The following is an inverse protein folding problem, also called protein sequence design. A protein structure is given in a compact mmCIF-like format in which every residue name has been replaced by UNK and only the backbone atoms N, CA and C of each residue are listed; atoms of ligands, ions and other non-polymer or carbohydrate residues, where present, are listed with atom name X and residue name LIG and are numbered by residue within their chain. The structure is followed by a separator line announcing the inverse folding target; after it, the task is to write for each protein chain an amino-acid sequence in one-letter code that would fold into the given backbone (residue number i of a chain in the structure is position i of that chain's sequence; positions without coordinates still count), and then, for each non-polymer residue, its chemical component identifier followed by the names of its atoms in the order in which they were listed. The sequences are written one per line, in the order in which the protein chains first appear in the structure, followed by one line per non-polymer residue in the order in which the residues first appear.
data_IF_976412608964
#
_entry.id   IF_976412608964
#
_cell.length_a   1.000
_cell.length_b   1.000
_cell.length_c   1.000
_cell.angle_alpha   90.00
_cell.angle_beta   90.00
_cell.angle_gamma   90.00
#
_symmetry.space_group_name_H-M   'P 1'
#
loop_
_entity.id
_entity.type
_entity.pdbx_description
1 polymer ?
#
# COMPACT_ATOMS: atom_id res chain seq x y z
N UNK A 1 -25.35 -8.19 -26.61
CA UNK A 1 -24.78 -6.42 -26.83
C UNK A 1 -24.44 -6.19 -25.12
N UNK A 2 -25.39 -6.94 -24.04
CA UNK A 2 -24.77 -6.79 -22.76
C UNK A 2 -23.42 -7.78 -21.99
N UNK A 3 -23.32 -8.59 -22.63
CA UNK A 3 -22.36 -9.34 -22.20
C UNK A 3 -20.75 -8.87 -22.60
N UNK A 4 -20.65 -8.22 -23.94
CA UNK A 4 -19.31 -7.61 -24.38
C UNK A 4 -18.91 -6.98 -23.72
N UNK A 5 -20.06 -5.74 -22.84
CA UNK A 5 -19.52 -4.87 -21.96
C UNK A 5 -18.96 -5.19 -20.71
N UNK A 6 -19.58 -6.21 -20.71
CA UNK A 6 -19.35 -6.49 -19.36
C UNK A 6 -17.73 -7.36 -19.02
N UNK A 7 -17.41 -7.62 -20.62
CA UNK A 7 -16.04 -8.68 -20.32
C UNK A 7 -15.41 -7.10 -20.07
N UNK A 8 -15.26 -6.16 -21.12
CA UNK A 8 -14.59 -5.19 -21.15
C UNK A 8 -14.01 -4.18 -20.03
N UNK A 9 -15.13 -4.23 -19.17
CA UNK A 9 -15.32 -3.41 -17.95
C UNK A 9 -14.45 -4.44 -16.83
N UNK A 10 -14.43 -5.51 -17.38
CA UNK A 10 -13.85 -6.60 -15.87
C UNK A 10 -12.46 -6.71 -16.30
N UNK A 11 -11.75 -6.54 -17.57
CA UNK A 11 -10.36 -6.84 -18.00
C UNK A 11 -9.83 -5.39 -18.15
N UNK A 12 -10.52 -4.40 -17.92
CA UNK A 12 -9.70 -3.07 -17.42
C UNK A 12 -9.83 -2.75 -15.80
N UNK A 13 -10.48 -3.60 -15.03
CA UNK A 13 -10.34 -3.37 -13.63
C UNK A 13 -9.37 -4.43 -13.05
N UNK A 14 -8.46 -5.69 -13.86
CA UNK A 14 -7.64 -6.28 -13.98
C UNK A 14 -6.44 -5.37 -14.28
N UNK A 15 -6.45 -4.86 -15.16
CA UNK A 15 -4.99 -3.88 -15.41
C UNK A 15 -4.60 -2.51 -14.39
N UNK A 16 -6.29 -2.21 -13.96
CA UNK A 16 -5.99 -0.88 -13.12
C UNK A 16 -5.71 -1.57 -11.61
N UNK A 17 -6.05 -2.61 -11.77
CA UNK A 17 -5.04 -3.56 -10.13
C UNK A 17 -3.79 -3.52 -10.41
N UNK A 18 -3.06 -4.09 -11.15
CA UNK A 18 -1.59 -4.14 -11.61
C UNK A 18 -1.18 -3.03 -11.92
N UNK A 19 -1.88 -1.65 -12.54
CA UNK A 19 -1.05 -0.44 -12.31
C UNK A 19 -1.01 0.16 -10.71
N UNK A 20 -1.97 -0.37 -10.11
CA UNK A 20 -1.76 -0.02 -8.99
C UNK A 20 -0.96 -0.62 -8.20
N UNK A 21 -0.62 -1.70 -8.43
CA UNK A 21 0.27 -2.57 -7.39
C UNK A 21 1.56 -2.12 -7.73
N UNK A 22 1.92 -1.94 -9.03
CA UNK A 22 3.30 -1.30 -10.00
C UNK A 22 3.93 0.22 -9.66
N UNK A 23 2.57 0.53 -9.11
CA UNK A 23 3.07 2.21 -8.23
C UNK A 23 2.83 2.15 -6.92
N UNK A 24 2.68 0.97 -6.20
CA UNK A 24 2.71 0.93 -5.37
C UNK A 24 3.90 0.62 -4.64
N UNK A 25 4.84 -0.31 -5.58
CA UNK A 25 5.81 -0.44 -5.69
C UNK A 25 7.27 0.60 -5.33
N UNK A 26 6.92 2.00 -6.00
CA UNK A 26 7.46 2.95 -5.93
C UNK A 26 7.57 3.93 -4.62
N UNK A 27 7.79 2.91 -3.46
CA UNK A 27 7.90 3.67 -2.31
C UNK A 27 6.34 4.35 -2.00
N UNK A 28 5.02 3.90 -2.28
CA UNK A 28 3.97 4.50 -2.23
C UNK A 28 2.48 3.29 -1.28
N UNK A 29 3.12 2.98 0.26
CA UNK A 29 2.23 1.72 0.83
C UNK A 29 0.72 2.26 1.12
N UNK A 30 0.72 3.51 1.00
CA UNK A 30 -0.54 3.98 0.91
C UNK A 30 -1.41 3.89 -0.18
N UNK A 31 -1.21 3.37 -1.43
CA UNK A 31 -1.74 2.72 -2.71
C UNK A 31 -1.73 1.54 -2.62
N UNK A 32 -1.38 0.32 -2.16
CA UNK A 32 -1.09 -1.11 -1.86
C UNK A 32 -2.03 -0.98 -1.02
N UNK A 33 -2.88 -0.08 -0.12
CA UNK A 33 -3.91 -0.15 1.18
C UNK A 33 -5.18 0.31 0.41
N UNK A 34 -5.19 1.22 -0.76
CA UNK A 34 -6.33 1.49 -1.50
C UNK A 34 -6.64 0.56 -2.22
N UNK A 35 -5.61 0.16 -2.90
CA UNK A 35 -6.07 -1.25 -4.17
C UNK A 35 -6.68 -2.67 -3.19
N UNK A 36 -6.12 -3.06 -2.37
CA UNK A 36 -6.16 -3.86 -1.81
C UNK A 36 -7.92 -3.79 -0.86
N UNK A 37 -8.41 -2.26 -0.50
CA UNK A 37 -9.73 -1.99 0.12
C UNK A 37 -10.63 -2.29 -1.06
N UNK A 38 -9.94 -1.24 -2.14
CA UNK A 38 -11.12 -1.42 -3.25
C UNK A 38 -11.42 -2.92 -3.86
N UNK A 39 -10.57 -3.77 -4.11
CA UNK A 39 -10.65 -4.72 -4.62
C UNK A 39 -10.98 -5.94 -4.01
N UNK A 40 -10.96 -5.88 -2.47
CA UNK A 40 -11.37 -7.21 -1.26
C UNK A 40 -12.70 -7.47 -1.94
N UNK A 41 -13.54 -6.59 -1.83
CA UNK A 41 -14.98 -6.82 -2.17
C UNK A 41 -15.55 -7.40 -3.14
N UNK A 42 -14.67 -7.15 -4.53
CA UNK A 42 -14.53 -7.98 -5.77
C UNK A 42 -13.79 -8.63 -6.35
N UNK A 43 -13.22 -9.16 -5.52
CA UNK A 43 -11.91 -10.41 -5.36
C UNK A 43 -12.73 -11.37 -4.73
N UNK A 44 -13.41 -11.30 -3.83
CA UNK A 44 -14.48 -12.13 -2.97
C UNK A 44 -15.95 -11.96 -2.99
N UNK A 45 -16.15 -11.86 -4.18
CA UNK A 45 -17.67 -11.59 -4.56
C UNK A 45 -17.70 -12.92 -4.99
N UNK A 46 -19.18 -13.59 -4.94
CA UNK A 46 -19.28 -14.93 -5.60
C UNK A 46 -19.14 -14.60 -7.62
N UNK A 47 -19.62 -14.09 -7.84
CA UNK A 47 -19.43 -13.21 -9.32
C UNK A 47 -18.08 -14.28 -10.28
N UNK A 48 -18.07 -15.49 -11.16
CA UNK A 48 -16.80 -15.79 -11.26
C UNK A 48 -16.55 -14.79 -12.98
N UNK A 49 -15.33 -14.90 -12.44
CA UNK A 49 -14.69 -14.01 -13.76
C UNK A 49 -13.54 -14.72 -14.08
N UNK A 50 -13.40 -14.47 -15.45
CA UNK A 50 -12.25 -14.85 -16.38
C UNK A 50 -10.96 -14.27 -15.63
N UNK A 51 -9.56 -14.90 -14.89
CA UNK A 51 -8.68 -13.92 -14.47
C UNK A 51 -8.78 -13.68 -12.75
N UNK A 52 -10.49 -14.04 -12.26
CA UNK A 52 -10.43 -13.14 -10.88
C UNK A 52 -9.33 -14.29 -9.71
N UNK A 53 -8.45 -15.11 -9.97
CA UNK A 53 -7.57 -16.09 -8.91
C UNK A 53 -6.11 -15.20 -9.08
N UNK A 54 -5.83 -14.81 -10.77
CA UNK A 54 -4.94 -13.65 -10.86
C UNK A 54 -5.22 -12.53 -9.50
N UNK A 55 -6.22 -11.81 -9.67
CA UNK A 55 -6.35 -10.86 -9.10
C UNK A 55 -6.48 -11.02 -7.80
N UNK A 56 -7.32 -11.82 -7.18
CA UNK A 56 -7.30 -12.66 -5.97
C UNK A 56 -5.68 -12.50 -5.38
N UNK A 57 -4.68 -13.10 -6.08
CA UNK A 57 -3.26 -13.54 -5.85
C UNK A 57 -2.67 -11.40 -5.64
N UNK A 58 -2.51 -10.75 -6.43
CA UNK A 58 -2.49 -9.19 -6.31
C UNK A 58 -2.83 -8.86 -5.43
N UNK A 59 -4.36 -8.62 -5.11
CA UNK A 59 -4.46 -8.48 -3.71
C UNK A 59 -4.00 -8.34 -2.65
N UNK A 60 -3.68 -10.46 -2.74
CA UNK A 60 -2.98 -10.45 -1.06
C UNK A 60 -1.78 -10.02 -1.23
N UNK A 61 -0.63 -9.97 -2.12
CA UNK A 61 0.59 -9.45 -2.48
C UNK A 61 0.57 -7.99 -2.21
N UNK A 62 -0.24 -6.75 -2.72
CA UNK A 62 -0.34 -5.75 -2.04
C UNK A 62 -0.92 -5.55 -0.50
N UNK A 63 -1.29 -6.13 -0.06
CA UNK A 63 -1.57 -6.28 1.81
C UNK A 63 -0.17 -6.82 2.52
N UNK A 64 -0.12 -7.84 2.08
CA UNK A 64 1.32 -7.92 2.33
C UNK A 64 2.97 -7.50 1.98
N UNK A 65 2.70 -6.30 0.91
CA UNK A 65 3.59 -5.58 0.84
C UNK A 65 3.41 -4.29 1.85
N UNK A 66 2.20 -4.22 2.12
CA UNK A 66 1.60 -2.72 3.02
C UNK A 66 2.10 -3.49 4.40
N UNK A 67 1.81 -4.43 4.89
CA UNK A 67 2.04 -4.50 6.30
C UNK A 67 3.65 -4.81 5.91
N UNK A 68 4.58 -4.95 5.23
CA UNK A 68 5.81 -4.88 4.87
C UNK A 68 6.06 -3.69 5.41
N UNK A 69 5.72 -2.81 4.36
CA UNK A 69 6.49 -1.21 4.67
C UNK A 69 5.53 -0.81 6.05
N UNK A 70 4.66 -0.94 6.49
CA UNK A 70 4.48 -0.63 7.77
C UNK A 70 5.42 -0.94 8.79
N UNK A 71 5.58 -2.39 8.98
CA UNK A 71 6.59 -2.17 9.71
C UNK A 71 7.82 -2.04 9.82
N UNK A 72 8.31 -1.43 8.50
CA UNK A 72 9.85 -0.95 7.78
C UNK A 72 9.53 0.61 8.61
N UNK A 73 8.63 1.26 8.32
CA UNK A 73 8.05 2.51 8.38
C UNK A 73 8.07 2.67 10.54
N UNK A 74 7.59 1.93 10.91
CA UNK A 74 7.39 1.91 12.21
C UNK A 74 8.75 1.88 13.10
N UNK A 75 9.63 0.93 12.20
CA UNK A 75 10.14 0.44 13.28
C UNK A 75 11.83 1.69 12.85
N UNK A 76 11.36 2.02 11.89
CA UNK A 76 12.49 3.63 11.59
C UNK A 76 11.84 4.23 12.33
N UNK A 77 10.69 4.98 12.88
CA UNK A 77 10.00 5.81 13.36
C UNK A 77 10.75 5.64 14.86
N UNK A 78 10.68 4.08 15.14
CA UNK A 78 11.09 3.92 16.87
C UNK A 78 12.70 4.02 16.79
N UNK A 79 13.37 3.51 15.92
CA UNK A 79 14.74 3.79 15.92
C UNK A 79 15.40 5.41 16.40
N UNK A 80 14.37 5.74 15.25
CA UNK A 80 14.36 7.51 15.18
C UNK A 80 14.42 8.01 16.57
N UNK A 81 12.78 8.05 16.98
CA UNK A 81 12.96 7.90 18.39
C UNK A 81 13.46 7.51 19.69
N UNK A 82 14.25 6.49 19.65
CA UNK A 82 15.39 6.20 20.58
C UNK A 82 16.49 6.75 20.38
N UNK A 83 17.25 7.16 18.94
CA UNK A 83 17.97 7.99 18.99
C UNK A 83 18.23 9.19 19.10
N UNK A 84 17.09 9.70 18.51
CA UNK A 84 16.87 11.33 18.99
C UNK A 84 17.38 11.95 20.37
N UNK A 85 18.01 10.86 21.39
CA UNK A 85 17.98 11.12 22.61
C UNK A 85 19.80 11.16 22.76
N UNK A 86 20.11 10.61 21.84
CA UNK A 86 21.40 10.27 21.95
C UNK A 86 22.14 10.83 20.56
N UNK A 87 21.77 11.35 19.67
CA UNK A 87 22.16 12.35 18.16
C UNK A 87 22.32 13.51 18.05
N UNK A 88 22.29 14.16 18.94
CA UNK A 88 22.32 15.60 19.46
C UNK A 88 22.28 16.37 17.97
N UNK A 89 23.36 17.35 17.53
CA UNK A 89 22.94 17.94 16.52
C UNK A 89 22.29 17.61 15.02
N UNK A 90 22.79 16.74 14.75
CA UNK A 90 22.64 15.70 13.54
C UNK A 90 20.91 15.42 13.24
N UNK A 91 20.11 14.82 14.29
CA UNK A 91 19.11 14.90 14.35
C UNK A 91 18.05 16.19 14.61
N UNK A 92 18.96 17.20 14.99
CA UNK A 92 18.04 18.02 14.64
C UNK A 92 17.98 18.81 13.79
N UNK A 93 19.23 18.91 12.62
CA UNK A 93 18.88 18.86 11.47
C UNK A 93 18.00 18.00 10.61
N UNK A 94 17.24 16.70 10.49
CA UNK A 94 16.61 15.93 10.22
C UNK A 94 15.42 16.02 10.69
N UNK A 95 15.06 16.60 11.82
CA UNK A 95 14.05 16.92 12.53
C UNK A 95 13.34 18.21 11.86
N UNK A 96 12.31 18.41 11.51
CA UNK A 96 11.31 19.57 10.79
C UNK A 96 10.71 19.93 11.91
N UNK A 97 9.94 19.11 12.54
CA UNK A 97 9.27 19.68 14.18
C UNK A 97 10.17 19.06 15.28
N UNK A 98 10.69 20.29 15.70
CA UNK A 98 11.68 20.09 17.01
C UNK A 98 10.20 20.88 18.14
N UNK A 99 10.05 19.78 19.46
CA UNK A 99 9.12 20.56 19.80
C UNK A 99 10.20 21.60 21.22
N UNK A 100 9.66 22.57 21.01
CA UNK A 100 9.94 23.78 21.71
C UNK A 100 9.51 23.39 23.22
N UNK A 101 10.55 23.07 24.02
CA UNK A 101 10.46 22.93 25.20
C UNK A 101 9.88 21.90 26.35
N UNK A 102 10.66 20.91 26.09
CA UNK A 102 11.04 19.62 26.12
C UNK A 102 12.42 18.89 26.46
N UNK A 103 13.07 18.91 27.35
CA UNK A 103 14.42 18.31 27.57
C UNK A 103 14.73 17.32 27.57
#
# INVERSE_FOLDING_TARGET
MISNQQFDNDEEKVKLCKDYFIIGCFFLPMIWLVNTVWFYPMAFSPRKFKGKMTMRNYVILSFVGFLFWMTLLIAWIVYFHTQRLQCGIYCDQLMYLNPMGTV
#
